data_IF_634493110691
#
_entry.id   IF_634493110691
#
_cell.length_a   1.000
_cell.length_b   1.000
_cell.length_c   1.000
_cell.angle_alpha   90.00
_cell.angle_beta   90.00
_cell.angle_gamma   90.00
#
_symmetry.space_group_name_H-M   'P 1'
#
loop_
_entity.id
_entity.type
_entity.pdbx_description
1 polymer ?
#
# COMPACT_ATOMS: atom_id res chain seq x y z
N UNK A 1 -3.64 6.83 0.95
CA UNK A 1 -2.66 5.81 0.44
C UNK A 1 -1.97 5.52 1.64
N UNK A 2 -0.90 6.20 1.82
CA UNK A 2 -0.07 6.05 2.64
C UNK A 2 -0.25 5.37 4.02
N UNK A 3 -1.29 5.66 4.61
CA UNK A 3 -2.10 5.46 6.05
C UNK A 3 -2.20 3.99 6.35
N UNK A 4 -2.99 2.92 5.16
CA UNK A 4 -2.65 1.80 4.95
C UNK A 4 -1.08 1.48 5.29
N UNK A 5 -0.28 1.61 4.20
CA UNK A 5 0.86 0.84 4.06
C UNK A 5 1.68 1.26 5.54
N UNK A 6 1.72 2.40 6.57
CA UNK A 6 2.31 2.65 7.61
C UNK A 6 1.72 1.62 8.59
N UNK A 7 0.89 1.28 8.42
CA UNK A 7 0.25 0.27 9.50
C UNK A 7 0.92 -0.68 8.67
N UNK A 8 0.69 -1.78 8.43
CA UNK A 8 1.38 -2.73 7.62
C UNK A 8 2.74 -2.77 8.16
N UNK A 9 3.93 -1.52 7.93
CA UNK A 9 5.41 -1.62 7.82
C UNK A 9 5.19 -0.91 9.65
N UNK A 10 4.24 -1.05 10.67
CA UNK A 10 4.32 -1.35 11.89
C UNK A 10 4.08 -2.63 12.39
N UNK A 11 3.76 -3.68 11.50
CA UNK A 11 3.39 -5.04 11.78
C UNK A 11 2.17 -5.46 11.84
N UNK A 12 1.14 -4.70 11.70
CA UNK A 12 -0.13 -4.98 11.83
C UNK A 12 -0.38 -5.62 10.91
N UNK A 13 -1.63 -6.79 11.00
CA UNK A 13 -1.75 -7.80 10.26
C UNK A 13 -3.44 -6.98 9.64
N UNK A 14 -3.37 -7.77 8.56
CA UNK A 14 -4.98 -6.97 7.89
C UNK A 14 -6.08 -6.85 8.40
N UNK A 15 -6.19 -8.56 9.30
CA UNK A 15 -7.62 -8.65 10.30
C UNK A 15 -7.39 -7.62 11.43
N UNK A 16 -6.56 -7.32 11.82
CA UNK A 16 -6.43 -6.01 13.21
C UNK A 16 -6.41 -4.22 12.10
N UNK A 17 -5.87 -4.70 10.93
CA UNK A 17 -6.37 -3.37 10.55
C UNK A 17 -7.97 -2.80 10.41
N UNK A 18 -9.09 -4.18 9.69
CA UNK A 18 -10.09 -4.09 9.20
C UNK A 18 -10.99 -4.01 10.92
N UNK A 19 -10.01 -4.76 11.64
CA UNK A 19 -11.44 -4.78 13.23
C UNK A 19 -11.16 -3.33 13.73
N UNK A 20 -9.77 -2.72 13.37
CA UNK A 20 -9.87 -1.26 13.80
C UNK A 20 -10.70 -0.13 13.16
N UNK A 21 -10.34 -0.30 12.15
CA UNK A 21 -11.10 0.71 10.63
C UNK A 21 -12.04 -0.61 10.18
N UNK A 22 -13.55 -0.22 10.49
CA UNK A 22 -14.69 -1.10 9.43
C UNK A 22 -15.21 -0.13 8.41
N UNK A 23 -14.82 0.38 8.15
CA UNK A 23 -15.02 1.37 7.08
C UNK A 23 -14.02 0.41 5.73
N UNK A 24 -13.01 0.13 6.32
CA UNK A 24 -12.37 -0.63 5.34
C UNK A 24 -12.50 -1.44 4.75
N UNK A 25 -12.00 -2.27 3.38
CA UNK A 25 -12.44 -3.48 3.16
C UNK A 25 -10.65 -4.36 2.77
N UNK A 26 -11.00 -5.32 2.72
CA UNK A 26 -9.88 -5.91 1.98
C UNK A 26 -9.08 -5.67 0.87
N UNK A 27 -9.96 -5.03 -0.04
CA UNK A 27 -9.87 -4.91 -1.27
C UNK A 27 -8.92 -3.30 -1.24
N UNK A 28 -9.47 -2.32 -0.43
CA UNK A 28 -8.19 -1.25 -0.15
C UNK A 28 -7.37 -1.27 0.51
N UNK A 29 -7.02 -2.59 1.05
CA UNK A 29 -5.75 -2.68 1.26
C UNK A 29 -5.06 -3.15 0.39
N UNK A 30 -5.44 -4.37 -0.54
CA UNK A 30 -4.89 -4.63 -2.18
C UNK A 30 -4.70 -3.22 -3.02
N UNK A 31 -5.15 -2.77 -3.32
CA UNK A 31 -5.46 -1.54 -3.85
C UNK A 31 -4.40 -0.68 -3.63
N UNK A 32 -4.15 -0.72 -2.36
CA UNK A 32 -2.85 0.38 -1.49
C UNK A 32 -1.97 -0.40 -1.83
N UNK A 33 -1.35 -1.55 -1.74
CA UNK A 33 -0.12 -2.12 -1.90
C UNK A 33 0.20 -2.68 -3.44
N UNK A 34 -0.85 -2.84 -4.63
CA UNK A 34 -0.71 -2.68 -5.86
C UNK A 34 -0.42 -1.01 -6.05
N UNK A 35 -0.88 -0.32 -5.56
CA UNK A 35 -0.55 0.81 -6.01
C UNK A 35 1.19 1.40 -5.63
N UNK A 36 1.34 1.02 -4.48
CA UNK A 36 3.01 1.19 -3.91
C UNK A 36 4.05 0.07 -5.00
N UNK A 37 3.56 -0.83 -5.01
CA UNK A 37 4.13 -1.51 -5.82
C UNK A 37 4.31 -1.15 -8.13
N UNK A 38 3.37 -0.84 -8.19
CA UNK A 38 3.18 0.08 -9.29
C UNK A 38 4.13 1.36 -9.46
N UNK A 39 3.88 1.99 -8.60
CA UNK A 39 5.43 3.45 -8.54
C UNK A 39 6.55 3.29 -8.22
N UNK A 40 6.63 1.85 -7.28
CA UNK A 40 8.10 1.11 -7.32
C UNK A 40 8.64 0.48 -8.85
N UNK A 41 7.35 0.73 -9.48
CA UNK A 41 8.02 -0.74 -10.94
C UNK A 41 8.63 0.72 -12.12
N UNK A 42 7.44 2.16 -11.92
CA UNK A 42 7.18 3.10 -12.68
C UNK A 42 9.03 3.77 -12.44
N UNK A 43 9.56 3.98 -11.17
CA UNK A 43 10.61 4.57 -10.57
C UNK A 43 11.60 4.06 -11.47
N UNK A 44 11.77 2.56 -11.50
CA UNK A 44 12.58 1.87 -12.90
C UNK A 44 12.77 2.51 -13.53
N UNK A 45 12.52 3.16 -14.40
CA UNK A 45 11.62 3.82 -15.66
C UNK A 45 12.34 5.19 -16.43
N UNK A 46 12.84 5.74 -14.86
CA UNK A 46 13.00 7.23 -15.35
C UNK A 46 14.36 7.32 -15.94
N UNK A 47 14.63 6.32 -17.29
CA UNK A 47 16.09 6.75 -17.97
C UNK A 47 16.52 8.10 -18.25
N UNK A 48 17.22 8.35 -17.69
CA UNK A 48 17.92 9.43 -17.88
C UNK A 48 18.38 9.85 -18.86
N UNK A 49 17.98 10.30 -19.43
CA UNK A 49 18.18 10.61 -21.24
C UNK A 49 19.05 11.88 -21.09
N UNK A 50 20.54 11.48 -21.47
CA UNK A 50 21.75 12.24 -21.67
C UNK A 50 21.50 13.13 -23.12
#
# INVERSE_FOLDING_TARGET
MYFILELLANGWSIEEILENYPQLKKEDIYEAIRYASMILKEEEYIEISS
#
